data_IF_306810023811
#
_entry.id   IF_306810023811
#
_cell.length_a   1.000
_cell.length_b   1.000
_cell.length_c   1.000
_cell.angle_alpha   90.00
_cell.angle_beta   90.00
_cell.angle_gamma   90.00
#
_symmetry.space_group_name_H-M   'P 1'
#
loop_
_entity.id
_entity.type
_entity.pdbx_description
1 polymer ?
#
# COMPACT_ATOMS: atom_id res chain seq x y z
N UNK A 1 20.59 1.96 4.75
CA UNK A 1 21.15 1.55 3.90
C UNK A 1 20.33 1.77 2.73
N UNK A 2 20.90 2.54 1.42
CA UNK A 2 19.75 2.55 0.24
C UNK A 2 20.02 1.05 -0.16
N UNK A 3 18.69 0.80 -0.49
CA UNK A 3 18.24 -1.18 -1.18
C UNK A 3 18.51 -1.16 -3.03
N UNK A 4 18.29 0.50 -2.97
CA UNK A 4 18.59 0.41 -4.65
C UNK A 4 19.32 1.63 -5.15
N UNK A 5 20.61 1.98 -5.53
CA UNK A 5 21.48 2.89 -5.32
C UNK A 5 21.50 3.38 -6.78
N UNK A 6 21.19 2.28 -8.29
CA UNK A 6 20.76 2.99 -9.31
C UNK A 6 19.53 2.08 -9.68
N UNK A 7 18.75 2.69 -10.85
CA UNK A 7 17.85 2.18 -11.56
C UNK A 7 18.35 1.16 -12.11
N UNK A 8 17.71 -0.05 -12.14
CA UNK A 8 17.94 -1.50 -13.38
C UNK A 8 18.16 -1.14 -14.82
N UNK A 9 19.04 -1.70 -15.59
CA UNK A 9 18.85 -1.32 -16.99
C UNK A 9 17.57 -2.19 -17.81
N UNK A 10 16.88 -2.89 -16.93
CA UNK A 10 15.75 -3.90 -17.87
C UNK A 10 14.65 -3.11 -16.46
N UNK A 11 13.41 -3.70 -17.05
CA UNK A 11 12.24 -3.84 -16.12
C UNK A 11 11.96 -4.34 -15.47
N UNK A 12 12.79 -5.11 -14.48
CA UNK A 12 12.61 -5.57 -13.53
C UNK A 12 13.08 -5.23 -12.01
N UNK A 13 12.54 -5.27 -10.92
CA UNK A 13 13.22 -4.64 -9.86
C UNK A 13 13.41 -6.07 -9.34
N UNK A 14 14.26 -6.24 -8.26
CA UNK A 14 14.92 -7.50 -7.68
C UNK A 14 14.76 -7.08 -6.03
N UNK A 15 14.31 -5.51 -5.73
CA UNK A 15 14.61 -5.39 -4.45
C UNK A 15 12.77 -5.51 -3.93
N UNK A 16 12.62 -5.81 -2.70
CA UNK A 16 11.29 -5.82 -2.16
C UNK A 16 11.36 -4.32 -1.84
N UNK A 17 9.83 -4.11 -1.92
CA UNK A 17 9.63 -2.50 -1.35
C UNK A 17 9.50 -2.09 -0.09
N UNK A 18 9.40 -1.10 0.61
CA UNK A 18 9.46 -0.83 1.90
C UNK A 18 7.90 -0.73 1.66
N UNK A 19 7.40 -0.61 0.67
CA UNK A 19 5.47 0.04 0.40
C UNK A 19 5.37 -0.11 -0.62
N UNK A 20 3.83 -0.86 -1.03
CA UNK A 20 2.84 -1.05 -1.66
C UNK A 20 1.88 -0.78 -1.58
N UNK A 21 1.23 0.10 -2.78
CA UNK A 21 -0.02 0.91 -3.22
C UNK A 21 -0.92 0.00 -3.90
N UNK A 22 -2.30 -0.75 -3.99
CA UNK A 22 -2.76 -1.40 -4.88
C UNK A 22 -4.33 -0.62 -4.83
N UNK A 23 -4.45 -0.08 -6.41
CA UNK A 23 -5.55 0.92 -6.81
C UNK A 23 -7.00 -0.28 -6.64
N UNK A 24 -7.81 -1.02 -5.93
CA UNK A 24 -8.97 -1.87 -6.53
C UNK A 24 -10.03 -1.08 -7.45
N UNK A 25 -9.83 -1.97 -8.09
CA UNK A 25 -11.37 -2.13 -8.95
C UNK A 25 -12.00 -3.40 -8.80
N UNK A 26 -13.38 -3.37 -9.18
CA UNK A 26 -14.58 -4.56 -9.20
C UNK A 26 -13.62 -6.06 -9.79
N UNK A 27 -12.94 -5.69 -11.05
CA UNK A 27 -12.11 -6.80 -11.37
C UNK A 27 -11.14 -7.26 -10.35
N UNK A 28 -10.28 -6.48 -10.04
CA UNK A 28 -8.98 -6.88 -9.31
C UNK A 28 -8.71 -6.85 -7.71
N UNK A 29 -10.51 -6.70 -7.53
CA UNK A 29 -10.28 -6.80 -5.59
C UNK A 29 -9.95 -7.72 -4.77
N UNK A 30 -10.33 -8.65 -5.40
CA UNK A 30 -10.56 -10.23 -5.17
C UNK A 30 -9.15 -10.44 -5.17
N UNK A 31 -7.94 -10.48 -6.35
CA UNK A 31 -7.37 -11.28 -6.01
C UNK A 31 -5.81 -10.02 -5.53
N UNK A 32 -6.35 -8.26 -5.31
CA UNK A 32 -5.45 -7.53 -4.58
C UNK A 32 -5.37 -8.48 -2.99
N UNK A 33 -6.84 -8.44 -2.48
CA UNK A 33 -6.63 -8.90 -1.20
C UNK A 33 -6.51 -10.59 -1.09
N UNK A 34 -6.62 -11.40 -1.95
CA UNK A 34 -6.32 -13.01 -1.85
C UNK A 34 -5.02 -13.37 -2.35
N UNK A 35 -4.34 -12.75 -3.25
CA UNK A 35 -3.58 -13.26 -3.18
C UNK A 35 -2.14 -12.23 -3.25
N UNK A 36 -2.17 -10.67 -3.73
CA UNK A 36 -0.99 -10.46 -3.53
C UNK A 36 -0.48 -9.82 -2.34
N UNK A 37 -1.72 -9.62 -1.45
CA UNK A 37 -1.37 -9.25 -0.06
C UNK A 37 -0.60 -10.53 0.70
N UNK A 38 -0.70 -11.74 0.98
CA UNK A 38 -0.34 -12.71 1.10
C UNK A 38 1.37 -12.78 0.52
N UNK A 39 1.53 -12.46 -0.62
CA UNK A 39 2.62 -12.68 -1.27
C UNK A 39 3.48 -11.60 -0.90
N UNK A 40 2.86 -10.14 -0.41
CA UNK A 40 4.13 -9.25 -0.12
C UNK A 40 4.10 -9.22 1.37
N UNK A 41 3.32 -9.92 2.01
CA UNK A 41 3.76 -10.03 3.63
C UNK A 41 4.72 -11.32 3.29
N UNK A 42 4.78 -12.21 2.64
CA UNK A 42 5.93 -13.22 2.47
C UNK A 42 6.81 -13.41 1.94
N UNK A 43 7.30 -11.86 1.31
CA UNK A 43 8.67 -10.80 0.79
C UNK A 43 8.72 -9.96 1.72
N UNK A 44 8.25 -9.94 2.28
CA UNK A 44 8.77 -9.11 3.54
C UNK A 44 8.11 -7.05 3.63
N UNK A 45 7.15 -7.20 2.60
CA UNK A 45 7.21 -5.83 2.04
C UNK A 45 6.76 -5.08 3.54
N UNK A 46 7.14 -3.99 3.84
CA UNK A 46 6.71 -3.25 5.41
C UNK A 46 5.62 -2.96 5.66
N UNK A 47 5.05 -1.92 4.96
CA UNK A 47 3.82 -1.47 4.39
C UNK A 47 2.77 -1.92 3.30
N UNK A 48 1.50 -2.01 3.11
CA UNK A 48 0.40 -2.03 2.34
C UNK A 48 -0.60 -1.23 2.43
N UNK A 49 -0.95 -0.45 1.20
CA UNK A 49 -2.08 0.24 1.25
C UNK A 49 -3.27 -0.38 0.26
N UNK A 50 -4.39 -0.42 0.57
CA UNK A 50 -5.40 -1.10 -0.53
C UNK A 50 -6.07 0.71 -0.42
N UNK A 51 -6.35 1.14 -1.85
CA UNK A 51 -7.78 2.18 -2.36
C UNK A 51 -7.95 1.51 -2.89
N UNK A 52 -9.84 2.04 -2.27
CA UNK A 52 -10.83 1.80 -3.24
C UNK A 52 -11.58 3.18 -3.23
N UNK A 53 -11.71 3.44 -4.92
CA UNK A 53 -12.05 4.66 -5.57
C UNK A 53 -13.82 4.55 -5.62
N UNK A 54 -14.16 3.51 -5.72
CA UNK A 54 -15.70 3.27 -5.45
C UNK A 54 -16.01 3.15 -4.41
N UNK A 55 -15.53 2.58 -3.37
CA UNK A 55 -16.01 2.76 -1.84
C UNK A 55 -15.17 4.38 -1.00
N UNK A 56 -14.66 5.10 -2.16
CA UNK A 56 -13.68 6.14 -1.37
C UNK A 56 -12.68 5.75 0.06
N UNK A 57 -12.26 4.47 -0.16
CA UNK A 57 -11.50 4.19 0.98
C UNK A 57 -10.16 4.03 0.83
N UNK A 58 -9.36 4.17 2.10
CA UNK A 58 -7.98 3.70 2.07
C UNK A 58 -7.91 2.38 3.57
N UNK A 59 -7.59 1.56 3.16
CA UNK A 59 -6.83 0.68 4.51
C UNK A 59 -5.66 0.69 4.24
N UNK A 60 -4.54 1.20 5.06
CA UNK A 60 -3.83 1.12 5.68
C UNK A 60 -3.03 -0.20 6.29
N UNK A 61 -2.02 -1.12 5.73
CA UNK A 61 -0.87 -1.91 6.46
C UNK A 61 0.35 -1.88 7.20
N UNK A 62 0.61 -2.49 8.55
CA UNK A 62 1.96 -2.60 8.67
C UNK A 62 1.97 -3.83 8.69
N UNK A 63 3.13 -4.66 8.31
CA UNK A 63 3.77 -5.93 8.47
C UNK A 63 4.30 -6.02 9.85
N UNK A 64 4.01 -7.13 10.91
CA UNK A 64 4.27 -7.05 11.89
C UNK A 64 4.89 -8.55 12.09
N UNK A 65 5.63 -9.25 12.61
CA UNK A 65 5.95 -10.20 12.97
C UNK A 65 5.44 -11.54 11.81
N UNK A 66 5.74 -11.26 10.51
CA UNK A 66 4.94 -11.62 9.18
C UNK A 66 3.32 -11.77 8.76
N UNK A 67 3.02 -11.26 9.64
CA UNK A 67 1.32 -10.76 9.32
C UNK A 67 0.81 -9.03 9.56
N UNK A 68 -0.35 -9.37 8.49
CA UNK A 68 -0.74 -7.60 8.38
C UNK A 68 -1.64 -7.32 9.59
N UNK A 69 -1.34 -6.04 10.07
CA UNK A 69 -1.59 -5.49 11.10
C UNK A 69 -2.78 -4.26 10.28
N UNK A 70 -3.48 -4.13 10.80
CA UNK A 70 -4.39 -3.32 10.06
C UNK A 70 -3.95 -1.49 10.77
N UNK A 71 -3.50 -0.22 10.56
CA UNK A 71 -2.75 0.41 11.39
C UNK A 71 -3.82 1.86 11.26
N UNK A 72 -4.76 2.07 9.67
CA UNK A 72 -5.80 2.76 9.65
C UNK A 72 -6.99 2.73 8.34
N UNK A 73 -7.71 2.89 8.57
CA UNK A 73 -8.94 3.29 7.66
C UNK A 73 -9.45 4.42 7.67
N UNK A 74 -9.64 5.09 6.41
CA UNK A 74 -9.62 6.31 5.96
C UNK A 74 -10.97 6.30 4.44
N UNK A 75 -11.89 7.27 4.73
CA UNK A 75 -13.08 7.38 4.07
C UNK A 75 -13.16 8.70 3.93
N UNK A 76 -13.64 8.89 2.46
CA UNK A 76 -14.27 10.34 1.55
C UNK A 76 -12.89 11.53 1.78
N UNK A 77 -13.81 12.04 2.93
CA UNK A 77 -12.72 13.19 3.10
C UNK A 77 -11.26 13.42 4.50
N UNK A 78 -11.47 12.68 5.02
CA UNK A 78 -10.12 12.48 6.33
C UNK A 78 -8.96 12.41 5.74
N UNK A 79 -8.06 13.18 6.89
CA UNK A 79 -6.43 13.89 6.47
C UNK A 79 -5.90 12.19 6.67
N UNK A 80 -5.13 11.71 6.03
CA UNK A 80 -3.78 10.42 5.64
C UNK A 80 -3.36 10.85 6.63
N UNK A 81 -2.78 10.09 7.49
CA UNK A 81 -1.41 10.04 8.58
C UNK A 81 -0.82 9.41 8.94
N UNK A 82 -0.71 8.16 8.02
CA UNK A 82 -0.29 7.05 8.60
C UNK A 82 0.97 6.35 8.17
N UNK A 83 1.85 5.32 8.40
CA UNK A 83 2.86 4.84 7.94
C UNK A 83 2.90 4.52 6.22
N UNK A 84 3.76 4.22 5.55
CA UNK A 84 5.30 5.19 5.79
C UNK A 84 5.11 6.66 5.61
N UNK A 85 3.91 7.20 5.49
CA UNK A 85 4.24 8.86 4.67
C UNK A 85 3.35 9.77 5.84
N UNK A 86 3.61 9.24 7.14
CA UNK A 86 2.50 9.69 8.59
C UNK A 86 3.31 11.30 8.61
N UNK A 87 4.59 11.88 7.79
CA UNK A 87 4.70 12.82 8.37
C UNK A 87 4.93 14.10 7.19
N UNK A 88 3.62 13.54 5.83
CA UNK A 88 3.35 14.24 4.96
C UNK A 88 1.98 13.96 4.94
N UNK A 89 0.98 14.52 5.65
CA UNK A 89 -0.54 14.40 5.95
C UNK A 89 -0.91 14.77 4.61
N UNK A 90 -1.88 14.42 4.18
CA UNK A 90 -2.55 15.16 3.25
C UNK A 90 -4.12 14.49 3.15
N UNK A 91 -5.14 15.22 2.50
CA UNK A 91 -6.99 14.90 2.55
C UNK A 91 -7.46 13.79 1.63
N UNK A 92 -7.54 12.69 1.93
CA UNK A 92 -7.89 11.52 0.86
C UNK A 92 -8.75 11.78 -0.06
N UNK A 93 -9.34 13.10 0.17
CA UNK A 93 -10.05 13.45 -1.35
C UNK A 93 -9.60 13.73 -2.61
N UNK A 94 -7.94 14.12 -2.36
CA UNK A 94 -7.44 14.49 -3.57
C UNK A 94 -7.52 13.40 -4.50
N UNK A 95 -7.85 12.12 -4.39
CA UNK A 95 -7.58 10.97 -4.74
C UNK A 95 -9.08 10.68 -5.84
N UNK A 96 -10.02 11.18 -5.71
CA UNK A 96 -11.28 10.94 -5.90
C UNK A 96 -11.73 11.52 -7.31
N UNK A 97 -11.20 12.55 -7.77
CA UNK A 97 -11.56 13.57 -9.00
C UNK A 97 -12.05 15.34 -8.87
#
# INVERSE_FOLDING_TARGET
RERMPALPEDHRFEVVPDWVCEILSPSTARKDRALKLPLYARFGVAHAWLVDPAARTLEAFELREGLWSLVGVFKDEDTVATPPFAAVPFGLAVLWG
#
